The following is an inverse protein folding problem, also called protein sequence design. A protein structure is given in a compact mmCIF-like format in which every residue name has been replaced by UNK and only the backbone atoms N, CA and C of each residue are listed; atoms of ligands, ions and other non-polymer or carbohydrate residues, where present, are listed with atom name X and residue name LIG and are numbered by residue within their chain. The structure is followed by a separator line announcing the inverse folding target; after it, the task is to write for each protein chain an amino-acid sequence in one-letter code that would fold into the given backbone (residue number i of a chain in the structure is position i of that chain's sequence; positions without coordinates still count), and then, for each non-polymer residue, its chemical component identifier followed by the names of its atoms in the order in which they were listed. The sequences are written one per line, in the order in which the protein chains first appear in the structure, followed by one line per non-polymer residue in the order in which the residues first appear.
data_IF_075565831623
#
_entry.id   IF_075565831623
#
_cell.length_a   1.000
_cell.length_b   1.000
_cell.length_c   1.000
_cell.angle_alpha   90.00
_cell.angle_beta   90.00
_cell.angle_gamma   90.00
#
_symmetry.space_group_name_H-M   'P 1'
#
loop_
_entity.id
_entity.type
_entity.pdbx_description
1 polymer ?
#
# COMPACT_ATOMS: atom_id res chain seq x y z
N UNK A 1 11.73 11.49 19.84
CA UNK A 1 11.62 9.78 20.08
C UNK A 1 10.27 9.24 19.51
N UNK A 2 9.99 8.97 18.17
CA UNK A 2 9.01 8.26 17.87
C UNK A 2 8.20 7.38 18.36
N UNK A 3 7.14 8.00 18.97
CA UNK A 3 6.10 6.42 19.31
C UNK A 3 5.68 5.34 18.14
N UNK A 4 5.36 4.14 18.54
CA UNK A 4 4.46 3.15 17.58
C UNK A 4 3.18 4.07 17.34
N UNK A 5 2.86 4.18 15.54
CA UNK A 5 1.75 4.40 15.44
C UNK A 5 0.58 3.78 15.58
N UNK A 6 0.70 2.91 15.96
CA UNK A 6 -0.29 1.78 16.44
C UNK A 6 -0.97 1.93 17.76
N UNK A 7 -0.22 2.86 18.46
CA UNK A 7 -0.59 3.10 20.06
C UNK A 7 -1.99 4.51 20.18
N UNK A 8 -2.04 5.17 19.33
CA UNK A 8 -2.87 6.27 19.28
C UNK A 8 -3.64 6.23 17.71
N UNK A 9 -4.78 6.52 18.14
CA UNK A 9 -5.84 6.66 16.56
C UNK A 9 -4.90 7.77 15.80
N UNK A 10 -4.86 7.05 14.56
CA UNK A 10 -4.03 7.43 13.58
C UNK A 10 -4.63 9.08 13.24
N UNK A 11 -3.97 9.74 12.71
CA UNK A 11 -4.03 11.17 11.62
C UNK A 11 -4.25 10.53 10.11
N UNK A 12 -5.37 11.18 9.57
CA UNK A 12 -5.78 10.63 7.92
C UNK A 12 -6.26 11.91 7.39
N UNK A 13 -5.15 12.38 6.39
CA UNK A 13 -5.32 13.33 5.52
C UNK A 13 -6.08 13.08 4.10
N UNK A 14 -6.93 14.02 3.90
CA UNK A 14 -7.92 14.07 2.54
C UNK A 14 -6.56 13.46 1.21
N UNK A 15 -7.70 12.49 0.65
CA UNK A 15 -6.98 12.52 -0.36
C UNK A 15 -7.21 13.48 -1.83
N UNK A 16 -6.07 13.49 -2.40
CA UNK A 16 -6.13 15.10 -3.30
C UNK A 16 -6.45 14.50 -4.93
N UNK A 17 -7.69 13.68 -4.93
CA UNK A 17 -8.17 13.04 -5.97
C UNK A 17 -8.79 13.93 -7.03
N UNK A 18 -8.87 15.10 -6.80
CA UNK A 18 -9.11 15.78 -8.26
C UNK A 18 -7.52 17.17 -8.74
N UNK A 19 -6.46 16.41 -8.38
CA UNK A 19 -5.44 16.91 -8.89
C UNK A 19 -5.13 15.83 -10.04
N UNK A 20 -3.95 16.07 -10.71
CA UNK A 20 -3.64 15.41 -11.99
C UNK A 20 -2.46 14.46 -11.24
N UNK A 21 -1.84 14.78 -10.36
CA UNK A 21 -0.61 14.61 -9.62
C UNK A 21 -1.29 12.97 -9.45
N UNK A 22 -2.38 13.12 -8.94
CA UNK A 22 -3.11 11.60 -8.02
C UNK A 22 -3.53 10.32 -8.84
N UNK A 23 -3.69 11.00 -10.44
CA UNK A 23 -3.93 10.05 -11.53
C UNK A 23 -2.24 9.74 -12.26
N UNK A 24 -1.31 10.21 -11.78
CA UNK A 24 -0.04 9.92 -12.53
C UNK A 24 0.79 8.46 -12.37
N UNK A 25 1.18 7.81 -12.98
CA UNK A 25 1.15 6.31 -13.20
C UNK A 25 2.79 6.46 -12.34
N UNK A 26 3.79 6.79 -12.75
CA UNK A 26 5.14 6.74 -11.98
C UNK A 26 4.80 7.43 -10.99
N UNK A 27 4.11 8.29 -10.27
CA UNK A 27 3.95 8.59 -8.88
C UNK A 27 3.09 7.79 -8.46
N UNK A 28 1.98 6.86 -8.74
CA UNK A 28 1.92 5.67 -8.52
C UNK A 28 2.41 4.54 -8.14
N UNK A 29 3.31 4.00 -9.05
CA UNK A 29 3.82 3.11 -8.93
C UNK A 29 5.28 3.08 -7.66
N UNK A 30 5.90 4.24 -7.57
CA UNK A 30 6.99 4.96 -6.84
C UNK A 30 6.71 4.63 -5.16
N UNK A 31 4.97 5.32 -5.20
CA UNK A 31 4.57 5.26 -4.27
C UNK A 31 4.20 3.40 -3.37
N UNK A 32 3.82 2.73 -4.84
CA UNK A 32 3.37 1.20 -4.11
C UNK A 32 4.82 0.59 -3.76
N UNK A 33 5.82 1.03 -4.79
CA UNK A 33 7.29 0.05 -3.72
C UNK A 33 7.60 0.56 -2.90
N UNK A 34 7.47 2.30 -2.06
CA UNK A 34 7.23 2.88 -1.16
C UNK A 34 6.90 1.67 0.12
N UNK A 35 5.63 1.82 -0.13
CA UNK A 35 4.99 1.49 1.23
C UNK A 35 5.15 0.05 1.17
N UNK A 36 5.17 -0.94 0.13
CA UNK A 36 5.46 -2.79 -0.20
C UNK A 36 6.96 -2.68 0.39
N UNK A 37 8.23 -1.99 0.11
CA UNK A 37 9.15 -1.75 0.91
C UNK A 37 8.96 -2.12 2.59
N UNK A 38 8.20 -0.65 3.38
CA UNK A 38 8.31 -0.43 4.58
C UNK A 38 6.98 -2.22 4.92
N UNK A 39 5.82 -2.25 4.41
CA UNK A 39 5.72 -3.68 4.70
C UNK A 39 5.98 -4.93 4.72
N UNK A 40 7.18 -4.66 3.73
CA UNK A 40 8.00 -6.16 3.84
C UNK A 40 9.02 -6.04 4.78
N UNK A 41 9.58 -5.45 5.08
CA UNK A 41 10.55 -4.77 6.10
C UNK A 41 9.64 -5.83 7.76
N UNK A 42 8.69 -4.89 7.75
CA UNK A 42 7.94 -5.24 9.15
C UNK A 42 6.96 -6.71 9.13
N UNK A 43 6.26 -7.12 8.08
CA UNK A 43 5.48 -8.14 7.89
C UNK A 43 4.30 -8.39 8.66
N UNK A 44 3.73 -7.41 9.78
CA UNK A 44 2.97 -6.79 10.61
C UNK A 44 1.55 -7.24 10.39
N UNK A 45 0.81 -7.45 9.17
CA UNK A 45 -0.16 -7.17 8.93
C UNK A 45 -0.76 -8.68 7.67
N UNK A 46 -0.02 -9.89 7.60
CA UNK A 46 0.07 -10.60 7.34
C UNK A 46 -0.98 -11.58 7.13
N UNK A 47 -1.33 -11.36 8.40
CA UNK A 47 -2.96 -12.51 8.86
C UNK A 47 -4.01 -11.58 8.87
N UNK A 48 -4.26 -10.24 8.29
CA UNK A 48 -5.68 -9.23 8.19
C UNK A 48 -6.39 -9.50 7.09
N UNK A 49 -5.60 -9.66 5.93
CA UNK A 49 -6.81 -10.10 4.54
C UNK A 49 -5.48 -10.83 3.71
N UNK A 50 -5.85 -10.34 2.28
CA UNK A 50 -5.19 -11.92 1.29
C UNK A 50 -3.87 -11.01 0.33
N UNK A 51 -4.46 -9.37 0.53
CA UNK A 51 -3.04 -8.38 -0.14
C UNK A 51 -1.60 -8.77 0.99
N UNK A 52 -1.62 -8.81 1.95
CA UNK A 52 0.15 -9.12 2.28
C UNK A 52 0.58 -10.46 2.16
N UNK A 53 -0.10 -11.81 2.35
CA UNK A 53 0.14 -12.77 1.73
C UNK A 53 1.04 -12.62 0.26
N UNK A 54 -0.09 -12.29 -0.39
CA UNK A 54 -0.01 -12.08 -2.04
C UNK A 54 2.05 -11.03 -2.33
N UNK A 55 1.71 -10.01 -1.27
CA UNK A 55 2.38 -8.96 -1.53
C UNK A 55 3.99 -9.57 -1.04
N UNK A 56 3.82 -10.38 -0.59
CA UNK A 56 5.04 -10.94 0.56
C UNK A 56 5.45 -12.18 -0.27
N UNK A 57 4.42 -13.09 -0.96
CA UNK A 57 4.69 -14.40 -1.60
C UNK A 57 5.15 -14.09 -3.00
N UNK A 58 4.98 -12.70 -3.60
CA UNK A 58 5.67 -12.15 -4.64
C UNK A 58 7.08 -11.46 -4.65
N UNK A 59 7.20 -10.99 -3.38
CA UNK A 59 8.66 -10.96 -3.06
C UNK A 59 9.67 -12.01 -2.94
N UNK A 60 8.83 -12.81 -2.30
CA UNK A 60 9.83 -13.82 -1.48
C UNK A 60 10.96 -14.45 -2.53
N UNK A 61 9.44 -15.04 -3.10
CA UNK A 61 9.83 -15.68 -4.84
C UNK A 61 10.40 -15.02 -5.88
N UNK A 62 10.61 -13.50 -5.57
CA UNK A 62 11.07 -12.67 -7.28
C UNK A 62 12.73 -12.75 -6.81
N UNK A 63 13.01 -12.51 -7.30
CA UNK A 63 14.37 -12.63 -8.23
C UNK A 63 15.65 -12.11 -7.35
N UNK A 64 15.26 -11.20 -6.84
CA UNK A 64 16.20 -10.35 -6.12
C UNK A 64 15.52 -10.71 -4.62
N UNK A 65 14.63 -10.99 -3.94
CA UNK A 65 13.96 -11.05 -2.96
C UNK A 65 13.40 -9.45 -1.93
N UNK A 66 13.61 -8.37 -2.85
CA UNK A 66 13.45 -7.39 -3.07
C UNK A 66 12.36 -6.64 -3.43
N UNK A 67 11.79 -5.61 -2.92
CA UNK A 67 10.87 -4.71 -3.91
C UNK A 67 11.21 -4.79 -5.24
N UNK A 68 12.83 -4.22 -5.47
CA UNK A 68 13.05 -4.01 -6.87
C UNK A 68 12.77 -4.85 -7.98
N UNK A 69 12.45 -6.20 -7.44
CA UNK A 69 12.61 -7.10 -8.64
C UNK A 69 10.89 -7.70 -8.86
N UNK A 70 10.36 -6.71 -8.55
CA UNK A 70 8.42 -6.94 -8.48
C UNK A 70 8.37 -6.18 -10.06
N UNK A 71 7.89 -6.43 -10.72
CA UNK A 71 6.93 -5.95 -11.74
C UNK A 71 5.70 -5.08 -11.37
N UNK A 72 5.31 -4.34 -12.10
CA UNK A 72 4.53 -3.33 -11.64
C UNK A 72 2.87 -4.17 -12.25
N UNK A 73 2.91 -4.89 -13.08
CA UNK A 73 2.28 -6.13 -13.92
C UNK A 73 1.40 -7.08 -12.62
N UNK A 74 2.43 -7.09 -11.62
CA UNK A 74 1.77 -8.25 -11.08
C UNK A 74 1.22 -7.52 -9.03
N UNK A 75 1.03 -5.80 -9.67
CA UNK A 75 0.46 -5.22 -8.52
C UNK A 75 -1.21 -4.99 -8.17
N UNK A 76 -1.90 -5.51 -9.33
CA UNK A 76 -2.76 -5.49 -9.43
C UNK A 76 -3.50 -6.55 -8.57
N UNK A 77 -2.84 -8.12 -8.84
CA UNK A 77 -3.32 -9.16 -7.91
C UNK A 77 -3.16 -9.08 -5.96
N UNK A 78 -2.55 -7.95 -5.63
CA UNK A 78 -2.38 -7.44 -4.30
C UNK A 78 -3.86 -6.46 -3.92
N UNK A 79 -3.90 -5.50 -5.19
CA UNK A 79 -5.08 -4.60 -5.27
C UNK A 79 -6.57 -5.07 -4.95
N UNK A 80 -6.48 -6.10 -5.92
CA UNK A 80 -8.04 -7.16 -6.13
C UNK A 80 -7.74 -7.91 -4.48
N UNK A 81 -7.13 -8.33 -3.97
CA UNK A 81 -7.33 -8.66 -2.34
C UNK A 81 -7.29 -8.05 -1.68
N UNK A 82 -8.00 -6.90 -1.86
CA UNK A 82 -7.87 -5.68 -0.46
C UNK A 82 -9.86 -5.68 -0.20
N UNK A 83 -9.89 -5.49 0.93
CA UNK A 83 -11.52 -5.34 0.98
C UNK A 83 -11.30 -3.68 1.23
N UNK A 84 -10.30 -2.54 1.80
CA UNK A 84 -10.80 -1.52 1.60
C UNK A 84 -11.41 -1.80 3.59
N UNK A 85 -11.47 -2.57 3.88
CA UNK A 85 -11.64 -2.33 5.82
C UNK A 85 -11.21 -1.38 6.87
N UNK A 86 -9.71 -0.92 6.54
CA UNK A 86 -8.98 0.25 7.24
C UNK A 86 -8.50 -0.71 8.56
N UNK A 87 -8.34 -1.95 8.89
CA UNK A 87 -7.59 -3.03 9.68
C UNK A 87 -6.14 -2.56 10.40
N UNK A 88 -5.69 -2.65 8.53
CA UNK A 88 -4.46 -2.36 8.58
C UNK A 88 -4.05 -1.05 8.95
N UNK A 89 -4.59 0.04 9.03
CA UNK A 89 -4.45 1.06 9.19
C UNK A 89 -4.74 1.53 10.28
N UNK A 90 -5.70 1.03 10.54
CA UNK A 90 -6.23 1.31 12.08
C UNK A 90 -5.76 0.85 13.41
N UNK A 91 -5.33 -0.59 13.40
CA UNK A 91 -5.23 -1.70 14.76
C UNK A 91 -3.88 -2.25 14.53
N UNK A 92 -2.89 -2.08 13.11
CA UNK A 92 -1.98 -3.20 13.15
C UNK A 92 -0.70 -2.54 12.70
N UNK A 93 -0.73 -1.61 11.49
CA UNK A 93 0.49 -0.90 11.29
C UNK A 93 0.97 0.17 12.00
N UNK A 94 2.82 0.49 12.10
CA UNK A 94 3.37 1.22 13.43
C UNK A 94 3.99 2.11 12.92
N UNK A 95 3.37 2.66 11.59
CA UNK A 95 3.78 3.76 10.22
C UNK A 95 3.04 4.67 9.83
N UNK A 96 1.60 4.24 10.27
CA UNK A 96 0.99 5.28 9.80
C UNK A 96 1.19 6.50 10.35
N UNK A 97 0.36 7.92 9.87
CA UNK A 97 1.10 9.28 9.91
C UNK A 97 0.51 9.17 11.61
N UNK A 98 1.17 10.32 12.57
CA UNK A 98 2.33 11.03 11.86
C UNK A 98 3.50 10.25 11.68
N UNK A 99 3.73 9.31 11.71
CA UNK A 99 5.20 8.60 11.34
C UNK A 99 5.91 9.21 10.27
N UNK A 100 7.31 9.22 10.14
CA UNK A 100 7.62 9.85 9.07
C UNK A 100 7.53 8.79 7.88
N UNK A 101 7.07 7.64 7.76
CA UNK A 101 7.31 6.71 6.55
C UNK A 101 5.46 7.05 6.07
N UNK A 102 4.50 7.32 7.23
CA UNK A 102 3.39 8.26 6.47
C UNK A 102 2.26 7.02 5.34
N UNK A 103 2.02 5.77 6.31
CA UNK A 103 1.97 4.40 5.75
C UNK A 103 0.41 4.71 5.67
N UNK A 104 -0.60 4.58 4.45
CA UNK A 104 -1.58 4.52 4.43
C UNK A 104 -2.14 3.21 3.10
N UNK A 105 -2.18 1.98 3.21
CA UNK A 105 -1.89 1.26 2.49
C UNK A 105 -3.38 0.85 1.36
N UNK A 106 -4.62 1.16 2.37
CA UNK A 106 -6.03 1.40 1.89
C UNK A 106 -6.28 2.41 0.98
N UNK A 107 -6.04 3.63 1.20
CA UNK A 107 -5.21 4.62 -0.22
C UNK A 107 -4.98 4.95 -0.80
N UNK A 108 -3.63 4.00 -0.90
CA UNK A 108 -2.67 3.20 -1.94
C UNK A 108 -3.81 2.65 -3.08
N UNK A 109 -4.17 1.29 -2.05
CA UNK A 109 -4.87 1.01 -3.03
C UNK A 109 -6.66 1.48 -3.79
N UNK A 110 -6.98 2.01 -3.29
CA UNK A 110 -7.77 2.68 -3.23
C UNK A 110 -7.43 3.69 -4.79
N UNK A 111 -6.36 4.79 -4.56
CA UNK A 111 -5.60 5.07 -5.54
C UNK A 111 -5.34 4.50 -7.25
N UNK A 112 -4.92 3.11 -6.59
CA UNK A 112 -4.52 2.38 -7.63
C UNK A 112 -5.90 1.90 -8.17
N UNK A 113 -7.15 1.54 -7.76
CA UNK A 113 -8.26 1.40 -8.40
C UNK A 113 -8.73 2.59 -9.29
N UNK A 114 -8.53 3.58 -8.46
CA UNK A 114 -9.07 4.99 -9.01
C UNK A 114 -8.63 5.39 -10.64
N UNK A 115 -7.22 4.92 -10.61
CA UNK A 115 -6.21 5.03 -12.10
C UNK A 115 -6.85 4.16 -12.80
N UNK A 116 -6.76 2.89 -12.77
CA UNK A 116 -6.77 1.39 -13.32
C UNK A 116 -8.80 2.22 -14.29
N UNK A 117 -9.38 2.74 -13.62
CA UNK A 117 -10.54 3.11 -13.87
C UNK A 117 -10.61 4.23 -14.85
N UNK A 118 -9.85 4.92 -14.44
CA UNK A 118 -9.73 6.53 -15.46
C UNK A 118 -8.73 5.69 -16.88
N UNK A 119 -8.18 5.04 -16.92
CA UNK A 119 -7.54 4.25 -17.82
C UNK A 119 -8.68 3.34 -18.55
N UNK A 120 -9.84 3.17 -18.40
CA UNK A 120 -10.98 2.47 -18.91
C UNK A 120 -11.12 1.03 -18.49
N UNK A 121 -9.56 0.69 -17.57
CA UNK A 121 -9.71 -0.83 -17.17
C UNK A 121 -10.25 -0.59 -15.90
N UNK A 122 -11.98 -2.03 -16.25
CA UNK A 122 -12.43 -1.98 -15.41
C UNK A 122 -12.14 -3.64 -14.67
N UNK A 123 -12.38 -3.98 -13.59
CA UNK A 123 -12.40 -5.35 -13.15
C UNK A 123 -13.73 -5.74 -13.34
#
# INVERSE_FOLDING_TARGET
MSREGSLDAPTREPIAWQTREFYDDHDLDAEMRRIFDVCHGCRRCFNLCDSFPRLFDLIDNGPTGEVDGLKSEDFPSIVEACTLCDMCFMTKCPYVPPHPFNVDFPHLLLRHRAVEVKKGNKD
#
